data_IF_354451597480
#
_entry.id   IF_354451597480
#
_cell.length_a   1.000
_cell.length_b   1.000
_cell.length_c   1.000
_cell.angle_alpha   90.00
_cell.angle_beta   90.00
_cell.angle_gamma   90.00
#
_symmetry.space_group_name_H-M   'P 1'
#
loop_
_entity.id
_entity.type
_entity.pdbx_description
1 polymer ?
#
# COMPACT_ATOMS: atom_id res chain seq x y z
N UNK A 1 7.86 24.85 -13.12
CA UNK A 1 8.12 24.21 -11.62
C UNK A 1 7.18 24.76 -10.49
N UNK A 2 6.89 26.06 -10.53
CA UNK A 2 6.11 26.29 -9.44
C UNK A 2 4.59 25.50 -8.96
N UNK A 3 4.21 25.27 -10.31
CA UNK A 3 2.81 24.41 -10.39
C UNK A 3 3.24 22.86 -9.57
N UNK A 4 4.36 22.19 -9.89
CA UNK A 4 4.80 21.19 -9.53
C UNK A 4 4.98 21.41 -7.84
N UNK A 5 5.79 22.24 -7.57
CA UNK A 5 5.92 22.22 -6.44
C UNK A 5 4.37 22.41 -5.18
N UNK A 6 4.07 23.38 -6.09
CA UNK A 6 2.44 23.59 -5.09
C UNK A 6 1.72 22.30 -4.94
N UNK A 7 1.86 21.55 -6.24
CA UNK A 7 0.47 19.91 -6.58
C UNK A 7 1.45 19.10 -5.40
N UNK A 8 2.88 18.80 -5.64
CA UNK A 8 3.53 18.02 -4.83
C UNK A 8 3.58 18.25 -3.15
N UNK A 9 3.67 19.64 -3.10
CA UNK A 9 3.82 19.79 -1.37
C UNK A 9 2.19 19.25 -1.07
N UNK A 10 0.97 19.22 -1.61
CA UNK A 10 -0.19 19.07 -1.17
C UNK A 10 -0.30 17.55 -1.80
N UNK A 11 -0.15 16.96 -2.36
CA UNK A 11 -0.45 15.48 -2.35
C UNK A 11 0.70 14.57 -1.73
N UNK A 12 1.73 15.26 -1.44
CA UNK A 12 2.42 15.27 -0.56
C UNK A 12 1.64 14.71 1.34
N UNK A 13 1.02 15.80 1.52
CA UNK A 13 0.32 15.88 2.90
C UNK A 13 -1.10 15.28 3.29
N UNK A 14 -1.44 14.92 1.63
CA UNK A 14 -2.84 14.22 2.21
C UNK A 14 -2.68 12.49 1.85
N UNK A 15 -1.01 12.27 1.33
CA UNK A 15 -1.26 10.87 0.95
C UNK A 15 -0.74 10.49 2.84
N UNK A 16 0.09 11.53 3.51
CA UNK A 16 0.37 11.36 5.03
C UNK A 16 -0.43 11.09 5.81
N UNK A 17 -1.53 12.15 5.71
CA UNK A 17 -2.95 11.86 5.96
C UNK A 17 -3.79 10.59 5.88
N UNK A 18 -3.91 10.24 4.41
CA UNK A 18 -4.52 9.24 4.32
C UNK A 18 -3.69 8.05 4.89
N UNK A 19 -3.12 8.28 4.66
CA UNK A 19 -1.95 6.96 5.25
C UNK A 19 -2.12 6.61 6.70
N UNK A 20 -1.96 7.53 7.57
CA UNK A 20 -2.23 7.54 8.96
C UNK A 20 -3.62 7.25 9.74
N UNK A 21 -4.90 8.31 8.32
CA UNK A 21 -6.23 7.41 8.53
C UNK A 21 -6.07 6.25 8.42
N UNK A 22 -5.93 5.56 7.10
CA UNK A 22 -5.96 4.42 6.60
C UNK A 22 -5.27 3.47 7.78
N UNK A 23 -3.94 3.68 7.97
CA UNK A 23 -3.46 2.61 8.80
C UNK A 23 -4.30 2.44 10.31
N UNK A 24 -4.45 3.58 11.03
CA UNK A 24 -5.02 3.74 12.53
C UNK A 24 -6.49 3.03 12.34
N UNK A 25 -7.56 2.92 10.89
CA UNK A 25 -8.13 2.36 10.93
C UNK A 25 -8.16 0.54 11.00
N UNK A 26 -7.23 0.23 10.12
CA UNK A 26 -6.49 -1.06 9.71
C UNK A 26 -6.22 -1.77 11.55
N UNK A 27 -5.44 -0.84 12.24
CA UNK A 27 -4.87 -1.68 13.44
C UNK A 27 -6.00 -1.96 14.72
N UNK A 28 -7.06 -0.77 14.40
CA UNK A 28 -8.36 -1.16 15.04
C UNK A 28 -8.66 -2.38 14.26
N UNK A 29 -8.75 -2.82 13.31
CA UNK A 29 -9.81 -3.91 12.77
C UNK A 29 -8.92 -5.53 12.51
N UNK A 30 -9.02 -5.88 14.27
CA UNK A 30 -8.60 -7.25 14.56
C UNK A 30 -9.13 -8.63 13.08
N UNK A 31 -7.91 -8.86 13.22
CA UNK A 31 -7.74 -10.48 12.14
C UNK A 31 -9.12 -11.46 13.09
N UNK A 32 -10.17 -11.94 12.15
CA UNK A 32 -10.84 -12.43 12.42
C UNK A 32 -10.88 -13.90 11.52
N UNK A 33 -9.58 -14.18 10.53
CA UNK A 33 -9.33 -15.37 9.54
C UNK A 33 -7.56 -15.56 9.84
N UNK A 34 -7.46 -16.47 9.46
CA UNK A 34 -6.11 -16.94 9.61
C UNK A 34 -5.17 -17.12 10.49
N UNK A 35 -3.58 -17.05 10.28
CA UNK A 35 -2.72 -16.78 10.94
C UNK A 35 -2.84 -15.92 12.43
N UNK A 36 -3.17 -14.89 12.62
CA UNK A 36 -2.81 -13.75 13.71
C UNK A 36 -4.62 -13.65 14.05
N UNK A 37 -5.81 -14.60 14.20
CA UNK A 37 -6.64 -14.77 14.49
C UNK A 37 -6.63 -15.68 15.73
N UNK A 38 -7.04 -14.52 17.15
CA UNK A 38 -6.55 -15.32 18.79
C UNK A 38 -8.01 -15.38 19.49
N UNK A 39 -9.17 -15.78 18.11
CA UNK A 39 -10.60 -16.03 19.12
C UNK A 39 -11.23 -16.89 18.03
N UNK A 40 -12.61 -16.15 18.36
CA UNK A 40 -13.37 -17.27 17.64
C UNK A 40 -13.66 -16.73 15.29
N UNK A 41 -12.69 -18.04 15.08
CA UNK A 41 -12.17 -17.30 13.99
C UNK A 41 -13.08 -17.53 12.69
N UNK A 42 -13.55 -16.84 11.74
CA UNK A 42 -13.93 -17.25 10.59
C UNK A 42 -13.49 -17.83 9.74
N UNK A 43 -13.74 -19.37 9.91
CA UNK A 43 -13.30 -20.62 9.00
C UNK A 43 -13.76 -20.75 7.36
N UNK A 44 -13.45 -21.62 6.30
CA UNK A 44 -14.00 -21.47 5.40
C UNK A 44 -15.36 -22.19 5.47
N UNK A 45 -16.39 -22.01 4.80
CA UNK A 45 -16.40 -21.08 3.59
C UNK A 45 -16.79 -19.45 4.23
N UNK A 46 -16.21 -18.86 5.11
CA UNK A 46 -16.24 -17.07 5.01
C UNK A 46 -17.33 -16.88 4.85
N UNK A 47 -18.47 -17.76 5.04
CA UNK A 47 -20.48 -17.24 4.68
C UNK A 47 -21.06 -16.11 5.24
N UNK A 48 -20.40 -16.14 7.04
CA UNK A 48 -21.25 -15.87 7.77
C UNK A 48 -20.16 -14.31 8.28
N UNK A 49 -19.68 -13.72 7.36
CA UNK A 49 -19.11 -12.44 7.19
C UNK A 49 -19.84 -10.96 7.20
N UNK A 50 -21.03 -11.76 6.70
CA UNK A 50 -21.91 -10.11 6.67
C UNK A 50 -21.99 -9.36 7.63
N UNK A 51 -21.95 -9.69 9.12
CA UNK A 51 -22.41 -8.34 9.96
C UNK A 51 -21.11 -8.31 10.46
N UNK A 52 -19.89 -8.54 9.28
CA UNK A 52 -18.89 -7.49 9.84
C UNK A 52 -18.49 -6.50 8.79
N UNK A 53 -20.01 -6.44 7.77
CA UNK A 53 -19.84 -5.45 7.10
C UNK A 53 -20.44 -4.20 7.55
N UNK A 54 -20.19 -2.65 7.20
CA UNK A 54 -19.09 -2.42 6.51
C UNK A 54 -17.37 -2.33 7.00
N UNK A 55 -17.47 -2.33 8.81
CA UNK A 55 -17.06 -2.40 9.81
C UNK A 55 -15.42 -2.75 9.42
N UNK A 56 -15.09 -4.27 8.70
CA UNK A 56 -13.75 -4.44 8.67
C UNK A 56 -12.80 -4.06 7.43
N UNK A 57 -14.23 -3.22 6.38
CA UNK A 57 -13.58 -2.63 5.12
C UNK A 57 -13.32 -1.12 5.54
N UNK A 58 -13.97 -0.73 6.35
CA UNK A 58 -13.54 1.44 6.37
C UNK A 58 -12.75 1.46 6.31
N UNK A 59 -11.04 0.43 6.57
CA UNK A 59 -9.60 1.31 5.87
C UNK A 59 -9.82 1.33 4.45
N UNK A 60 -10.21 0.60 3.87
CA UNK A 60 -9.89 0.69 2.16
C UNK A 60 -10.82 1.89 1.53
N UNK A 61 -11.40 2.44 1.92
CA UNK A 61 -12.21 3.70 1.43
C UNK A 61 -11.03 4.75 1.80
N UNK A 62 -10.13 5.66 2.75
CA UNK A 62 -9.54 6.21 2.78
C UNK A 62 -8.04 5.52 1.84
N UNK A 63 -7.88 3.97 1.77
CA UNK A 63 -6.72 3.52 0.92
C UNK A 63 -6.53 3.91 -0.25
N UNK A 64 -7.90 3.86 -1.04
CA UNK A 64 -8.15 4.32 -2.05
C UNK A 64 -7.80 5.60 -2.64
N UNK A 65 -8.13 6.50 -1.94
CA UNK A 65 -7.85 8.10 -1.69
C UNK A 65 -6.47 8.12 -2.24
N UNK A 66 -5.98 7.19 -0.74
CA UNK A 66 -4.22 7.22 -0.40
C UNK A 66 -3.32 7.24 -1.75
N UNK A 67 -4.41 5.91 -2.81
CA UNK A 67 -3.42 5.07 -3.51
C UNK A 67 -3.52 6.38 -4.97
N UNK A 68 -4.62 7.37 -5.03
CA UNK A 68 -4.86 7.97 -6.19
C UNK A 68 -3.37 9.28 -5.51
N UNK A 69 -3.43 9.83 -4.25
CA UNK A 69 -2.56 10.36 -3.86
C UNK A 69 -1.13 10.38 -3.97
N UNK A 70 -0.93 9.12 -3.55
CA UNK A 70 0.27 8.11 -3.94
C UNK A 70 0.79 8.20 -5.48
N UNK A 71 0.10 8.12 -6.80
CA UNK A 71 0.57 8.02 -7.65
C UNK A 71 0.48 9.42 -8.20
N UNK A 72 0.06 10.71 -7.63
CA UNK A 72 0.01 12.34 -8.37
C UNK A 72 1.40 12.45 -7.57
N UNK A 73 1.69 12.24 -6.15
CA UNK A 73 2.58 12.59 -5.83
C UNK A 73 3.90 11.85 -6.51
N UNK A 74 4.01 10.56 -6.82
CA UNK A 74 5.51 9.82 -7.50
C UNK A 74 5.31 11.02 -9.13
N UNK A 75 4.25 11.24 -9.91
CA UNK A 75 4.34 12.27 -10.95
C UNK A 75 5.03 13.64 -10.60
N UNK A 76 4.95 14.18 -9.59
CA UNK A 76 5.36 15.32 -9.06
C UNK A 76 6.95 15.22 -8.83
N UNK A 77 6.95 14.03 -8.12
CA UNK A 77 9.06 13.70 -7.83
C UNK A 77 9.33 13.44 -9.41
N UNK A 78 8.55 12.69 -10.53
CA UNK A 78 9.28 12.59 -11.77
C UNK A 78 9.47 13.68 -11.86
N UNK A 79 8.43 14.62 -11.88
CA UNK A 79 8.45 15.90 -12.99
C UNK A 79 9.28 17.27 -12.21
N UNK A 80 9.74 17.02 -11.52
CA UNK A 80 10.31 17.48 -10.39
C UNK A 80 12.37 17.49 -10.77
N UNK A 81 12.62 16.14 -11.11
CA UNK A 81 13.27 15.11 -11.09
C UNK A 81 14.64 15.70 -12.54
N UNK A 82 15.58 16.06 -12.52
CA UNK A 82 16.59 16.59 -13.32
C UNK A 82 16.82 15.27 -14.57
N UNK A 83 17.01 16.12 -15.29
CA UNK A 83 17.38 15.22 -16.57
C UNK A 83 18.61 13.80 -16.74
N UNK A 84 19.49 14.18 -15.98
CA UNK A 84 20.26 12.77 -15.17
C UNK A 84 19.64 11.76 -14.76
N UNK A 85 18.90 11.74 -13.92
CA UNK A 85 18.33 11.06 -12.78
C UNK A 85 17.05 10.64 -13.14
N UNK A 86 16.50 11.31 -14.72
CA UNK A 86 14.87 10.87 -15.13
C UNK A 86 14.70 9.72 -15.27
N UNK A 87 16.01 8.71 -15.73
CA UNK A 87 15.53 7.16 -15.78
C UNK A 87 15.16 6.69 -14.36
N UNK A 88 15.77 6.89 -13.33
CA UNK A 88 15.07 6.10 -12.52
C UNK A 88 13.65 6.35 -11.38
N UNK A 89 13.86 7.88 -12.19
CA UNK A 89 12.18 8.31 -11.65
C UNK A 89 11.04 7.76 -12.42
N UNK A 90 11.49 7.57 -13.76
CA UNK A 90 10.04 7.13 -14.76
C UNK A 90 10.30 5.46 -14.12
N UNK A 91 11.06 4.75 -13.55
CA UNK A 91 10.92 3.36 -13.41
C UNK A 91 10.70 3.21 -12.10
N UNK A 92 10.38 4.26 -11.15
CA UNK A 92 10.30 4.25 -10.13
C UNK A 92 8.49 4.47 -10.07
N UNK A 93 8.06 5.85 -11.40
CA UNK A 93 6.82 5.58 -12.03
C UNK A 93 6.09 4.87 -12.38
N UNK A 94 6.71 3.87 -13.15
CA UNK A 94 5.78 3.04 -13.88
C UNK A 94 5.67 1.73 -13.13
N UNK A 95 6.79 1.43 -11.84
CA UNK A 95 6.07 0.72 -11.03
C UNK A 95 5.46 1.36 -9.77
N UNK A 96 5.26 2.19 -9.83
CA UNK A 96 4.29 2.96 -8.92
C UNK A 96 2.47 2.76 -9.12
N UNK A 97 2.72 3.04 -10.75
CA UNK A 97 1.16 2.63 -10.91
C UNK A 97 0.94 1.45 -11.74
N UNK A 98 1.97 0.52 -11.92
CA UNK A 98 1.08 -0.77 -11.43
C UNK A 98 0.81 -1.29 -10.20
N UNK A 99 1.60 -1.10 -9.14
CA UNK A 99 1.49 -1.38 -7.79
C UNK A 99 0.24 -0.44 -7.21
N UNK A 100 0.07 0.56 -7.98
CA UNK A 100 -1.63 1.64 -7.57
C UNK A 100 -2.87 0.97 -8.35
N UNK A 101 -2.46 0.27 -9.19
CA UNK A 101 -3.92 0.19 -10.19
C UNK A 101 -4.08 -1.81 -9.63
N UNK A 102 -3.49 -2.23 -9.35
CA UNK A 102 -3.48 -4.13 -8.61
C UNK A 102 -4.19 -3.27 -7.49
N UNK A 103 -4.09 -2.66 -6.75
CA UNK A 103 -4.72 -2.54 -5.44
C UNK A 103 -5.51 -1.75 -5.34
N UNK A 104 -5.89 -0.58 -6.04
CA UNK A 104 -7.24 0.28 -6.39
C UNK A 104 -7.93 -1.07 -6.68
N UNK A 105 -7.78 -2.05 -7.93
CA UNK A 105 -9.04 -2.64 -8.06
C UNK A 105 -9.47 -3.70 -7.41
N UNK A 106 -7.97 -4.83 -6.62
CA UNK A 106 -8.38 -5.20 -5.16
C UNK A 106 -9.08 -4.60 -4.23
N UNK A 107 -8.96 -3.53 -3.85
CA UNK A 107 -10.01 -2.78 -2.45
C UNK A 107 -11.54 -2.59 -3.48
N UNK A 108 -11.12 -1.75 -4.68
CA UNK A 108 -12.61 -1.94 -5.45
C UNK A 108 -13.14 -2.95 -5.40
N UNK A 109 -13.12 -4.32 -5.65
CA UNK A 109 -13.45 -5.52 -5.84
C UNK A 109 -13.66 -5.91 -4.28
N UNK A 110 -13.15 -5.60 -3.23
CA UNK A 110 -13.87 -5.97 -1.75
C UNK A 110 -15.01 -5.02 -1.79
N UNK A 111 -15.18 -3.54 -2.03
CA UNK A 111 -16.26 -2.67 -1.84
C UNK A 111 -17.28 -3.06 -2.54
N UNK A 112 -17.02 -3.80 -3.80
CA UNK A 112 -18.09 -3.64 -4.48
C UNK A 112 -18.91 -5.30 -5.17
N UNK A 113 -18.45 -5.55 -4.78
CA UNK A 113 -18.57 -7.60 -5.27
C UNK A 113 -19.17 -8.62 -3.87
N UNK A 114 -18.19 -7.85 -2.50
CA UNK A 114 -18.03 -8.70 -1.78
C UNK A 114 -19.34 -8.98 -0.59
N UNK A 115 -19.90 -7.95 -0.56
CA UNK A 115 -21.08 -7.23 0.55
C UNK A 115 -22.31 -7.89 -0.36
N UNK A 116 -22.29 -7.58 -1.44
CA UNK A 116 -22.93 -7.50 -2.40
C UNK A 116 -23.87 -9.05 -2.57
N UNK A 117 -23.09 -9.27 -3.40
CA UNK A 117 -22.69 -11.17 -3.79
C UNK A 117 -23.66 -12.18 -1.88
N UNK A 118 -23.05 -11.65 -0.64
CA UNK A 118 -23.14 -12.13 0.47
C UNK A 118 -24.76 -11.68 0.87
N UNK A 119 -24.99 -10.77 0.65
CA UNK A 119 -26.50 -9.96 0.44
C UNK A 119 -27.59 -11.48 -0.28
N UNK A 120 -27.41 -11.20 -1.48
CA UNK A 120 -27.80 -11.79 -2.33
C UNK A 120 -28.05 -13.66 -2.54
N UNK A 121 -26.91 -13.84 -1.80
CA UNK A 121 -26.87 -15.42 -1.47
C UNK A 121 -26.03 -15.77 -2.97
N UNK A 122 -25.09 -14.72 -3.58
CA UNK A 122 -24.35 -15.19 -4.78
C UNK A 122 -23.10 -16.18 -4.13
N UNK A 123 -23.51 -17.52 -3.56
CA UNK A 123 -21.85 -17.67 -2.93
C UNK A 123 -20.82 -17.81 -3.71
N UNK A 124 -20.69 -18.21 -4.99
CA UNK A 124 -20.12 -18.97 -5.96
C UNK A 124 -19.12 -17.93 -6.11
N UNK A 125 -17.86 -18.59 -5.90
CA UNK A 125 -16.63 -17.60 -6.96
C UNK A 125 -15.95 -16.17 -5.56
N UNK A 126 -17.41 -16.02 -4.79
CA UNK A 126 -16.80 -15.12 -3.86
C UNK A 126 -15.38 -15.53 -2.75
N UNK A 127 -15.53 -17.08 -2.52
CA UNK A 127 -14.36 -17.27 -1.33
C UNK A 127 -13.06 -17.23 -1.87
N UNK A 128 -12.94 -17.03 -3.40
CA UNK A 128 -11.71 -16.59 -3.51
C UNK A 128 -11.54 -15.50 -4.03
N UNK A 129 -12.42 -14.39 -3.87
CA UNK A 129 -12.17 -13.12 -3.52
C UNK A 129 -12.03 -12.38 -2.60
N UNK A 130 -13.02 -12.74 -1.40
CA UNK A 130 -13.04 -12.55 0.24
C UNK A 130 -11.88 -12.02 0.61
N UNK A 131 -11.13 -11.04 1.44
CA UNK A 131 -10.10 -10.75 2.40
C UNK A 131 -10.03 -11.64 3.36
N UNK A 132 -10.94 -12.84 3.95
CA UNK A 132 -10.85 -13.60 4.55
C UNK A 132 -10.73 -14.90 4.73
N UNK A 133 -9.98 -14.82 3.69
CA UNK A 133 -9.24 -16.20 2.77
C UNK A 133 -8.22 -15.93 2.70
N UNK A 134 -7.43 -16.89 3.41
CA UNK A 134 -5.55 -16.65 3.92
C UNK A 134 -5.27 -16.85 2.25
N UNK A 135 -6.28 -17.46 1.41
CA UNK A 135 -5.21 -17.84 0.26
C UNK A 135 -5.89 -17.61 -0.63
N UNK A 136 -7.05 -16.18 -0.38
CA UNK A 136 -7.69 -15.68 -1.63
C UNK A 136 -6.44 -14.71 -2.24
N UNK A 137 -7.56 -14.75 -3.67
CA UNK A 137 -6.57 -13.88 -4.83
C UNK A 137 -6.32 -12.53 -3.88
N UNK A 138 -6.94 -11.81 -3.18
CA UNK A 138 -6.88 -10.61 -2.59
C UNK A 138 -5.29 -10.61 -1.77
N UNK A 139 -5.27 -10.99 -0.83
CA UNK A 139 -4.28 -11.62 -0.33
C UNK A 139 -2.97 -11.35 -1.48
N UNK A 140 -2.93 -12.48 -2.76
CA UNK A 140 -1.79 -12.38 -3.29
C UNK A 140 -1.61 -10.89 -4.08
N UNK A 141 -2.85 -10.71 -4.56
CA UNK A 141 -2.41 -8.93 -5.12
C UNK A 141 -2.29 -8.13 -4.08
N UNK A 142 -2.29 -8.12 -3.05
CA UNK A 142 -2.12 -6.63 -1.89
C UNK A 142 -0.39 -7.32 -2.18
N UNK A 143 -0.08 -8.51 -1.70
CA UNK A 143 1.22 -9.36 -1.51
C UNK A 143 1.79 -8.56 -2.76
N UNK A 144 1.23 -8.90 -4.26
CA UNK A 144 1.96 -8.43 -5.05
C UNK A 144 2.36 -6.54 -5.65
N UNK A 145 0.96 -6.07 -5.42
CA UNK A 145 1.17 -4.15 -4.95
C UNK A 145 2.05 -3.71 -4.33
N UNK A 146 2.16 -4.59 -2.99
CA UNK A 146 3.11 -3.35 -1.83
C UNK A 146 4.27 -4.10 -2.40
N UNK A 147 4.43 -5.60 -3.32
CA UNK A 147 6.11 -5.33 -3.33
C UNK A 147 6.38 -4.59 -4.77
N UNK A 148 5.92 -4.45 -5.50
CA UNK A 148 5.67 -3.69 -6.68
C UNK A 148 5.98 -2.12 -6.27
N UNK A 149 5.43 -1.74 -5.04
CA UNK A 149 5.29 -0.32 -4.44
C UNK A 149 6.80 -0.09 -3.77
N UNK A 150 7.53 -1.15 -3.17
CA UNK A 150 8.55 -1.24 -2.88
C UNK A 150 9.69 -0.94 -3.80
N UNK A 151 9.49 -1.46 -4.82
CA UNK A 151 10.17 -1.72 -5.72
C UNK A 151 10.25 0.23 -6.51
N UNK A 152 8.91 0.10 -6.51
CA UNK A 152 9.03 2.14 -6.55
C UNK A 152 9.79 2.86 -6.15
N UNK A 153 10.03 2.57 -4.48
CA UNK A 153 10.66 3.48 -3.30
C UNK A 153 12.23 3.42 -3.54
N UNK A 154 12.29 1.77 -4.17
CA UNK A 154 14.17 1.87 -4.45
C UNK A 154 14.41 2.55 -5.62
N UNK A 155 13.79 2.26 -6.46
CA UNK A 155 13.92 3.25 -7.99
C UNK A 155 13.93 4.67 -7.52
N UNK A 156 13.08 5.34 -6.89
CA UNK A 156 13.13 6.58 -6.61
C UNK A 156 13.95 7.53 -5.38
N UNK A 157 14.39 6.14 -4.93
CA UNK A 157 15.92 6.64 -4.09
C UNK A 157 16.62 7.19 -4.33
N UNK A 158 17.10 6.77 -5.82
CA UNK A 158 18.31 7.42 -6.73
C UNK A 158 18.13 9.05 -7.07
N UNK A 159 17.08 9.28 -6.77
CA UNK A 159 16.41 10.53 -7.52
C UNK A 159 17.35 12.02 -6.71
N UNK A 160 17.16 11.11 -5.09
CA UNK A 160 17.49 11.88 -4.37
C UNK A 160 19.06 12.08 -3.60
N UNK A 161 20.12 13.00 -4.09
CA UNK A 161 21.21 12.71 -3.45
C UNK A 161 21.74 13.56 -2.53
N UNK A 162 20.99 15.28 -2.54
CA UNK A 162 21.48 16.73 -2.69
C UNK A 162 21.20 17.05 -1.15
N UNK A 163 22.03 17.04 -0.18
CA UNK A 163 21.70 17.49 1.24
C UNK A 163 21.08 16.97 1.91
N UNK A 164 21.00 17.19 3.36
CA UNK A 164 20.54 16.07 4.43
C UNK A 164 19.20 16.12 4.09
N UNK A 165 17.71 16.43 3.82
CA UNK A 165 16.32 15.96 3.49
C UNK A 165 17.02 14.63 2.38
N UNK A 166 17.43 15.23 1.10
CA UNK A 166 16.92 14.39 0.48
C UNK A 166 17.91 12.67 0.86
N UNK A 167 18.88 12.96 1.26
CA UNK A 167 19.76 11.85 2.00
C UNK A 167 18.72 11.15 2.71
N UNK A 168 18.00 11.99 4.01
CA UNK A 168 16.94 11.54 4.72
C UNK A 168 16.02 10.71 4.01
N UNK A 169 14.92 11.37 2.81
CA UNK A 169 14.19 10.48 1.45
C UNK A 169 14.37 9.52 1.08
N UNK A 170 15.55 9.39 0.37
CA UNK A 170 16.57 8.40 -0.27
C UNK A 170 16.74 7.12 0.91
N UNK A 171 17.66 7.36 2.27
CA UNK A 171 17.36 6.22 2.92
C UNK A 171 16.29 5.57 3.42
N UNK A 172 15.15 6.59 3.29
CA UNK A 172 13.60 5.87 4.09
C UNK A 172 13.12 5.29 2.73
N UNK A 173 13.20 5.44 1.65
CA UNK A 173 12.80 4.59 -0.03
C UNK A 173 13.46 3.72 0.31
N UNK A 174 14.82 3.36 0.62
CA UNK A 174 15.86 2.31 0.38
C UNK A 174 15.68 1.30 1.53
N UNK A 175 15.65 1.50 2.89
CA UNK A 175 15.07 1.10 3.90
C UNK A 175 13.80 0.19 4.07
N UNK A 176 12.78 0.99 3.38
CA UNK A 176 11.56 0.56 2.62
C UNK A 176 11.88 -0.89 1.98
N UNK A 177 12.54 -0.85 0.72
CA UNK A 177 12.78 -1.93 -0.22
C UNK A 177 13.20 -3.24 0.96
N UNK A 178 14.31 -2.49 1.15
CA UNK A 178 15.31 -3.64 1.97
C UNK A 178 14.51 -4.67 3.00
N UNK A 179 13.83 -3.63 4.03
CA UNK A 179 12.99 -4.46 5.01
C UNK A 179 11.77 -5.61 4.44
N UNK A 180 10.95 -4.70 3.12
CA UNK A 180 10.33 -5.70 2.41
C UNK A 180 10.81 -6.61 2.03
N UNK A 181 11.89 -6.93 1.05
CA UNK A 181 12.70 -8.10 0.65
C UNK A 181 13.04 -9.22 1.74
N UNK A 182 14.02 -8.51 3.07
CA UNK A 182 14.20 -9.20 3.70
C UNK A 182 12.64 -10.26 4.51
N UNK A 183 11.30 -9.43 4.67
CA UNK A 183 10.25 -9.94 5.40
C UNK A 183 9.61 -10.87 4.12
N UNK A 184 9.86 -10.74 2.85
CA UNK A 184 9.54 -11.84 2.26
C UNK A 184 10.88 -12.97 1.95
N UNK A 185 11.16 -12.88 2.06
CA UNK A 185 12.55 -13.99 2.57
C UNK A 185 12.29 -14.80 3.70
N UNK A 186 12.46 -13.73 4.77
CA UNK A 186 12.23 -14.73 6.38
C UNK A 186 10.58 -15.18 6.24
N UNK A 187 9.81 -14.77 5.85
CA UNK A 187 8.34 -15.44 5.99
C UNK A 187 8.15 -16.73 5.16
N UNK A 188 8.90 -16.56 3.69
CA UNK A 188 9.37 -17.59 2.84
C UNK A 188 9.96 -18.65 3.60
N UNK A 189 11.38 -18.42 3.61
CA UNK A 189 11.82 -19.33 4.41
C UNK A 189 11.41 -20.34 5.72
N UNK A 190 10.63 -19.48 6.53
CA UNK A 190 10.35 -19.80 7.75
C UNK A 190 8.66 -20.97 7.41
N UNK A 191 7.91 -20.22 6.68
CA UNK A 191 6.75 -20.76 6.39
C UNK A 191 6.16 -21.60 4.83
N UNK A 192 7.37 -21.56 4.30
CA UNK A 192 7.83 -21.97 2.94
C UNK A 192 5.96 -20.98 1.85
N UNK A 193 5.89 -21.61 0.95
CA UNK A 193 4.43 -20.90 0.50
C UNK A 193 3.06 -21.03 1.18
N UNK A 194 3.10 -21.23 2.32
CA UNK A 194 1.78 -21.33 3.52
C UNK A 194 2.12 -19.93 3.99
N UNK A 195 2.84 -18.80 3.84
CA UNK A 195 2.97 -17.91 4.32
C UNK A 195 1.51 -17.04 4.65
N UNK A 196 0.65 -17.55 4.10
CA UNK A 196 -0.81 -16.82 4.29
C UNK A 196 -0.81 -15.44 4.05
N UNK A 197 -1.41 -14.70 5.09
CA UNK A 197 -1.42 -13.33 4.62
C UNK A 197 -0.17 -12.62 5.96
N UNK A 198 0.82 -13.34 6.21
CA UNK A 198 1.81 -12.43 7.11
C UNK A 198 2.66 -11.81 6.68
N UNK A 199 3.44 -12.05 5.55
CA UNK A 199 3.72 -11.25 4.63
C UNK A 199 2.99 -10.04 4.07
N UNK A 200 2.02 -10.07 3.81
CA UNK A 200 1.39 -9.36 3.59
C UNK A 200 1.06 -7.97 4.23
N UNK A 201 0.45 -7.83 5.34
CA UNK A 201 0.51 -7.28 6.93
C UNK A 201 1.78 -6.91 7.00
N UNK A 202 2.89 -7.36 6.98
CA UNK A 202 4.14 -7.19 7.20
C UNK A 202 5.03 -5.64 5.79
N UNK A 203 4.39 -6.27 4.74
CA UNK A 203 4.72 -5.59 3.63
C UNK A 203 3.97 -4.18 3.40
N UNK A 204 2.48 -4.35 3.93
CA UNK A 204 1.55 -3.55 4.04
C UNK A 204 2.53 -2.26 5.43
N UNK A 205 2.98 -2.86 6.29
CA UNK A 205 2.89 -1.80 7.45
C UNK A 205 4.62 -1.40 7.21
N UNK A 206 5.32 -1.62 6.66
CA UNK A 206 6.83 -1.20 5.88
C UNK A 206 6.10 0.36 4.75
N UNK A 207 5.55 -0.22 4.02
CA UNK A 207 5.11 0.69 3.23
C UNK A 207 4.49 1.79 3.05
N UNK A 208 3.01 1.57 4.11
CA UNK A 208 2.59 2.67 4.97
C UNK A 208 3.45 3.62 5.63
N UNK A 209 4.16 3.10 6.58
CA UNK A 209 4.97 3.73 7.26
C UNK A 209 6.15 4.49 6.59
N UNK A 210 6.66 4.04 5.57
CA UNK A 210 7.36 4.66 4.79
C UNK A 210 6.58 5.68 3.93
N UNK A 211 5.20 5.55 3.44
CA UNK A 211 4.55 6.82 3.06
C UNK A 211 4.53 7.73 3.99
N UNK A 212 4.15 7.67 5.40
CA UNK A 212 4.07 8.30 6.24
C UNK A 212 5.33 9.80 6.49
N UNK A 213 6.43 8.73 6.40
CA UNK A 213 7.41 8.99 6.69
C UNK A 213 7.91 10.47 5.50
N UNK A 214 8.20 9.44 4.74
CA UNK A 214 8.59 9.90 3.60
C UNK A 214 7.54 11.30 2.97
N UNK A 215 6.31 11.14 2.94
CA UNK A 215 5.46 12.06 2.71
C UNK A 215 6.01 13.49 3.32
N UNK A 216 5.94 13.53 4.76
CA UNK A 216 6.56 14.67 5.64
C UNK A 216 7.53 15.44 4.89
N UNK A 217 8.65 14.43 4.83
CA UNK A 217 9.94 14.55 4.06
C UNK A 217 9.79 15.69 2.72
N UNK A 218 8.88 14.95 2.00
CA UNK A 218 8.33 15.59 -0.06
C UNK A 218 7.83 16.67 0.66
N UNK A 219 7.01 16.97 1.87
CA UNK A 219 6.44 18.15 1.65
C UNK A 219 7.26 19.12 2.31
N UNK A 220 8.03 18.58 3.19
CA UNK A 220 9.05 20.07 3.47
C UNK A 220 9.97 20.39 2.22
N UNK A 221 10.24 19.27 1.44
CA UNK A 221 11.32 19.56 0.19
C UNK A 221 10.03 20.40 -0.80
N UNK A 222 9.16 20.21 -1.28
CA UNK A 222 8.22 20.64 -1.82
C UNK A 222 8.04 22.11 -1.70
N UNK A 223 7.90 22.12 -0.36
CA UNK A 223 7.72 24.16 0.61
C UNK A 223 9.00 24.31 0.08
N UNK A 224 10.09 23.85 0.07
CA UNK A 224 11.76 24.98 -0.10
C UNK A 224 11.47 25.13 -1.30
N UNK A 225 11.09 24.34 -2.45
CA UNK A 225 11.05 25.00 -3.56
C UNK A 225 10.03 25.49 -3.94
N UNK A 226 9.27 25.87 -3.83
CA UNK A 226 7.78 26.52 -4.03
C UNK A 226 7.66 27.91 -4.32
#
# INVERSE_FOLDING_TARGET
>A
MKNINKLGFYSSISTVVLTLITFGIAIFTPPLSGPYCKGVCYVYPYLDITARFPRDYYWMFPAILMMISYIILMICIHRWTSEEKKIYSQIGFSFALISTTILLIDYFVQLSVIQPSLLNGETDGILMLTQYNPHGIFIVLEELGFMLMSISFLSMAFVFSDGKLQKAIRWTFASAFVLTAVAFIAYSAIYGLSREYRFEVASISINWLTLAVAGIFLAILFKKNR
#
